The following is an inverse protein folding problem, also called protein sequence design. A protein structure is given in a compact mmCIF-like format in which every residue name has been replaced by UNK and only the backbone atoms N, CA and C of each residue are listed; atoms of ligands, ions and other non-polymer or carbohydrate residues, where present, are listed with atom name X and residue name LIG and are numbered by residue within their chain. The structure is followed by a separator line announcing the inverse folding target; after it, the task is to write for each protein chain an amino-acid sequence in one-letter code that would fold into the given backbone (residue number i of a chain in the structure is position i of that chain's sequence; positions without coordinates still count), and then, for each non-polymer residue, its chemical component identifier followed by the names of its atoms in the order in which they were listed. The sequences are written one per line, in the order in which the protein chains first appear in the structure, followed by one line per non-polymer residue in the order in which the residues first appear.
data_IF_277406081790
#
_entry.id   IF_277406081790
#
_cell.length_a   1.000
_cell.length_b   1.000
_cell.length_c   1.000
_cell.angle_alpha   90.00
_cell.angle_beta   90.00
_cell.angle_gamma   90.00
#
_symmetry.space_group_name_H-M   'P 1'
#
loop_
_entity.id
_entity.type
_entity.pdbx_description
1 polymer ?
#
# COMPACT_ATOMS: atom_id res chain seq x y z
N UNK A 1 -23.22 -12.74 -1.32
CA UNK A 1 -23.05 -13.70 -2.75
C UNK A 1 -21.36 -13.79 -3.41
N UNK A 2 -20.70 -14.50 -3.39
CA UNK A 2 -19.02 -14.20 -3.69
C UNK A 2 -19.36 -13.85 -5.09
N UNK A 3 -17.93 -12.73 -5.41
CA UNK A 3 -18.70 -12.06 -6.86
C UNK A 3 -17.72 -13.11 -7.73
N UNK A 4 -18.51 -13.03 -8.93
CA UNK A 4 -17.84 -13.87 -9.69
C UNK A 4 -16.49 -13.18 -10.27
N UNK A 5 -15.39 -14.51 -10.96
CA UNK A 5 -14.38 -14.12 -11.01
C UNK A 5 -14.57 -13.55 -12.85
N UNK A 6 -14.06 -12.62 -12.86
CA UNK A 6 -13.87 -11.59 -14.25
C UNK A 6 -13.28 -12.30 -15.17
N UNK A 7 -13.20 -12.58 -16.44
CA UNK A 7 -12.34 -12.90 -17.59
C UNK A 7 -11.32 -11.38 -17.97
N UNK A 8 -10.19 -11.57 -18.66
CA UNK A 8 -9.69 -10.39 -18.86
C UNK A 8 -10.11 -9.70 -19.95
N UNK A 9 -10.60 -10.06 -20.76
CA UNK A 9 -11.56 -9.16 -21.99
C UNK A 9 -12.89 -8.31 -21.06
N UNK A 10 -13.84 -8.50 -19.95
CA UNK A 10 -14.76 -8.24 -19.05
C UNK A 10 -13.86 -7.34 -18.07
N UNK A 11 -12.55 -7.63 -17.50
CA UNK A 11 -12.14 -6.47 -17.27
C UNK A 11 -12.03 -5.37 -17.88
N UNK A 12 -11.19 -5.55 -19.23
CA UNK A 12 -10.35 -4.57 -19.91
C UNK A 12 -11.46 -3.71 -20.45
N UNK A 13 -13.02 -4.30 -21.32
CA UNK A 13 -14.21 -3.67 -21.10
C UNK A 13 -14.68 -2.64 -20.08
N UNK A 14 -14.56 -2.98 -19.16
CA UNK A 14 -14.88 -2.51 -17.68
C UNK A 14 -13.74 -0.77 -17.64
N UNK A 15 -12.36 -1.70 -17.30
CA UNK A 15 -11.56 -0.26 -17.41
C UNK A 15 -11.42 0.70 -18.54
N UNK A 16 -11.83 -0.02 -19.59
CA UNK A 16 -11.64 0.88 -20.97
C UNK A 16 -12.39 2.41 -20.64
N UNK A 17 -12.81 2.70 -19.94
CA UNK A 17 -13.86 4.37 -19.96
C UNK A 17 -13.42 4.68 -18.81
N UNK A 18 -11.69 4.32 -18.19
CA UNK A 18 -11.24 5.06 -16.63
C UNK A 18 -10.11 5.59 -17.90
N UNK A 19 -9.48 7.24 -17.24
CA UNK A 19 -7.73 7.39 -18.02
C UNK A 19 -7.07 6.58 -17.47
N UNK A 20 -5.80 5.91 -18.02
CA UNK A 20 -4.54 5.73 -17.51
C UNK A 20 -3.61 6.88 -16.66
N UNK A 21 -3.27 5.73 -15.58
CA UNK A 21 -2.45 6.62 -14.53
C UNK A 21 -1.56 7.57 -15.30
N UNK A 22 -0.72 8.22 -15.39
CA UNK A 22 0.56 9.06 -15.15
C UNK A 22 1.47 8.68 -14.61
N UNK A 23 2.97 8.59 -14.84
CA UNK A 23 3.88 7.85 -14.01
C UNK A 23 4.12 8.60 -13.04
N UNK A 24 3.60 9.85 -12.97
CA UNK A 24 3.85 10.70 -11.63
C UNK A 24 2.37 10.04 -10.50
N UNK A 25 1.02 9.73 -10.85
CA UNK A 25 0.33 8.98 -10.53
C UNK A 25 0.62 7.99 -9.83
N UNK A 26 1.16 7.16 -10.68
CA UNK A 26 1.55 6.02 -10.30
C UNK A 26 2.66 6.15 -9.40
N UNK A 27 4.11 7.08 -9.28
CA UNK A 27 4.84 6.95 -8.20
C UNK A 27 4.23 7.65 -6.77
N UNK A 28 3.41 8.33 -7.04
CA UNK A 28 2.20 9.05 -5.78
C UNK A 28 1.69 8.09 -5.07
N UNK A 29 1.18 7.12 -5.73
CA UNK A 29 0.38 6.30 -5.38
C UNK A 29 0.76 4.73 -4.49
N UNK A 30 2.37 4.65 -5.14
CA UNK A 30 3.16 3.61 -4.31
C UNK A 30 3.71 4.85 -3.15
N UNK A 31 4.41 6.07 -3.19
CA UNK A 31 4.57 6.34 -1.99
C UNK A 31 3.43 6.36 -0.96
N UNK A 32 2.04 6.74 -1.12
CA UNK A 32 0.75 6.82 -1.01
C UNK A 32 0.44 5.46 -0.44
N UNK A 33 0.72 3.97 -0.43
CA UNK A 33 0.46 2.83 -0.31
C UNK A 33 1.56 2.72 0.71
N UNK A 34 2.79 2.62 0.80
CA UNK A 34 3.90 2.45 1.91
C UNK A 34 3.77 3.23 2.95
N UNK A 35 3.36 4.37 2.87
CA UNK A 35 2.88 5.15 4.32
C UNK A 35 1.61 5.08 4.44
N UNK A 36 1.08 5.04 3.82
CA UNK A 36 -0.92 4.41 4.72
C UNK A 36 -0.88 3.20 4.85
N UNK A 37 -1.39 2.98 5.94
CA UNK A 37 -1.85 1.80 7.13
C UNK A 37 -0.79 1.14 7.68
N UNK A 38 -0.84 0.72 8.88
CA UNK A 38 -0.53 0.15 10.23
C UNK A 38 -0.23 -1.45 9.44
N UNK A 39 -0.40 -1.62 8.29
CA UNK A 39 0.05 -3.14 7.95
C UNK A 39 1.29 -2.95 8.01
N UNK A 40 2.08 -2.42 7.99
CA UNK A 40 3.60 -3.11 8.18
C UNK A 40 4.02 -3.65 9.24
N UNK A 41 2.87 -3.42 10.20
CA UNK A 41 2.94 -4.58 11.57
C UNK A 41 2.93 -5.79 11.52
N UNK A 42 2.03 -5.85 10.28
CA UNK A 42 1.62 -7.46 9.77
C UNK A 42 2.57 -7.90 8.92
N UNK A 43 3.48 -7.16 7.95
CA UNK A 43 4.43 -7.33 7.03
C UNK A 43 5.59 -8.58 8.29
N UNK A 44 6.68 -9.23 7.12
CA UNK A 44 7.53 -9.57 7.55
C UNK A 44 8.52 -8.67 7.32
N UNK A 45 9.37 -8.04 8.70
CA UNK A 45 10.07 -7.40 8.41
C UNK A 45 11.16 -7.22 7.29
N UNK A 46 11.91 -8.94 7.18
CA UNK A 46 13.11 -9.09 6.17
C UNK A 46 12.44 -10.28 5.88
N UNK A 47 12.86 -11.03 4.61
CA UNK A 47 12.58 -10.47 3.17
C UNK A 47 11.63 -9.66 2.74
N UNK A 48 11.15 -9.17 2.06
CA UNK A 48 9.85 -8.85 1.73
C UNK A 48 9.30 -9.99 0.61
N UNK A 49 7.95 -10.45 0.94
CA UNK A 49 7.42 -11.99 0.95
C UNK A 49 5.84 -12.04 1.28
N UNK A 50 5.31 -10.50 1.48
CA UNK A 50 3.97 -10.76 1.28
C UNK A 50 3.62 -10.10 -0.36
N UNK A 51 2.62 -10.41 -0.71
CA UNK A 51 2.04 -9.92 -1.74
C UNK A 51 1.22 -8.75 -1.68
N UNK A 52 1.38 -7.74 -2.49
CA UNK A 52 -0.24 -6.54 -2.88
C UNK A 52 -0.02 -6.74 -4.33
N UNK A 53 -1.43 -6.58 -4.30
CA UNK A 53 -2.23 -6.77 -5.69
C UNK A 53 -2.31 -5.48 -6.56
N UNK A 54 -1.65 -4.87 -7.38
CA UNK A 54 -2.01 -3.99 -7.93
C UNK A 54 -3.20 -3.81 -9.38
N UNK A 55 -3.91 -2.81 -9.23
CA UNK A 55 -4.54 -3.09 -10.44
C UNK A 55 -5.54 -2.00 -10.49
N UNK A 56 -5.63 -1.32 -11.47
CA UNK A 56 -7.18 -0.82 -11.71
C UNK A 56 -8.99 -0.48 -11.74
N UNK A 57 -9.42 0.05 -10.68
CA UNK A 57 -10.62 0.30 -10.46
C UNK A 57 -11.36 1.47 -10.56
N UNK A 58 -12.66 1.16 -11.07
CA UNK A 58 -13.54 2.51 -11.56
C UNK A 58 -13.85 3.49 -10.05
N UNK A 59 -14.03 1.91 -9.23
CA UNK A 59 -14.57 2.10 -7.80
C UNK A 59 -12.79 2.85 -7.19
N UNK A 60 -12.02 3.40 -7.09
CA UNK A 60 -11.19 3.38 -6.88
C UNK A 60 -11.22 5.34 -6.23
N UNK A 61 -10.94 5.25 -5.15
CA UNK A 61 -11.61 6.06 -4.48
C UNK A 61 -12.63 6.90 -3.87
N UNK A 62 -13.73 6.07 -4.26
CA UNK A 62 -15.30 5.94 -3.69
C UNK A 62 -15.24 5.44 -2.47
N UNK A 63 -16.24 5.07 -1.83
CA UNK A 63 -16.90 4.96 -0.49
C UNK A 63 -17.98 3.39 -1.27
N UNK A 64 -17.83 2.40 -1.23
CA UNK A 64 -18.53 1.10 -1.51
C UNK A 64 -19.43 0.45 -0.38
N UNK A 65 -20.83 0.87 0.14
CA UNK A 65 -21.61 0.55 0.69
C UNK A 65 -22.37 -0.91 0.17
N UNK A 66 -23.13 -1.47 1.51
CA UNK A 66 -24.11 -2.54 1.08
C UNK A 66 -25.02 -1.96 2.22
N UNK A 67 -26.54 -2.28 1.65
CA UNK A 67 -27.54 -2.12 2.87
C UNK A 67 -28.52 -3.10 2.78
N UNK A 68 -28.14 -3.82 4.19
CA UNK A 68 -28.60 -5.05 4.50
C UNK A 68 -30.08 -5.09 3.74
N UNK A 69 -30.73 -4.16 4.09
CA UNK A 69 -32.29 -4.66 3.82
C UNK A 69 -32.90 -4.57 2.07
N UNK A 70 -31.77 -3.89 1.19
CA UNK A 70 -31.70 -3.98 0.08
C UNK A 70 -30.72 -4.70 -0.67
N UNK A 71 -29.55 -5.43 0.47
CA UNK A 71 -28.40 -6.44 -1.04
C UNK A 71 -27.51 -5.95 -2.11
N UNK A 72 -28.36 -4.55 -2.21
CA UNK A 72 -27.50 -3.35 -3.37
C UNK A 72 -26.31 -2.95 -2.59
N UNK A 73 -25.51 -2.97 -3.82
CA UNK A 73 -24.19 -2.45 -3.77
C UNK A 73 -24.29 -0.50 -4.21
N UNK A 74 -24.01 0.00 -3.48
CA UNK A 74 -23.53 1.60 -3.99
C UNK A 74 -22.51 2.06 -4.00
N UNK A 75 -21.73 2.51 -4.87
CA UNK A 75 -20.46 3.49 -5.12
C UNK A 75 -20.67 5.28 -4.84
N UNK A 76 -19.85 5.52 -3.86
CA UNK A 76 -20.73 7.14 -3.44
C UNK A 76 -19.57 7.57 -3.55
N UNK A 77 -19.01 8.55 -3.89
CA UNK A 77 -18.21 9.91 -3.65
C UNK A 77 -17.97 10.52 -2.65
N UNK A 78 -16.88 10.29 -1.63
CA UNK A 78 -16.18 10.66 -0.59
C UNK A 78 -16.24 12.50 -1.02
N UNK A 79 -16.95 13.23 -0.48
CA UNK A 79 -16.96 14.80 -0.39
C UNK A 79 -15.71 15.26 0.53
N UNK A 80 -15.88 14.59 1.55
CA UNK A 80 -14.43 15.18 2.69
C UNK A 80 -13.66 13.91 2.94
N UNK A 81 -12.52 14.41 3.90
CA UNK A 81 -11.81 13.15 4.49
C UNK A 81 -12.45 12.19 5.29
N UNK A 82 -12.71 10.66 4.99
CA UNK A 82 -13.07 10.04 6.04
C UNK A 82 -12.54 9.73 7.19
N UNK A 83 -13.80 8.94 7.86
CA UNK A 83 -12.63 8.41 9.66
C UNK A 83 -11.61 7.77 9.53
N UNK A 84 -10.91 7.33 8.45
CA UNK A 84 -9.59 6.62 8.27
C UNK A 84 -9.10 7.61 7.48
N UNK A 85 -7.73 7.76 7.81
CA UNK A 85 -6.45 9.06 7.67
C UNK A 85 -6.39 8.40 5.96
N UNK A 86 -6.12 7.50 6.06
CA UNK A 86 -6.16 7.20 4.05
C UNK A 86 -7.58 7.20 3.16
N UNK A 87 -8.91 7.43 4.17
CA UNK A 87 -9.57 8.27 3.21
C UNK A 87 -9.87 9.13 2.53
N UNK A 88 -8.87 9.65 1.43
CA UNK A 88 -8.99 10.96 0.71
C UNK A 88 -10.50 11.03 0.22
N UNK A 89 -11.08 12.57 0.06
CA UNK A 89 -12.18 12.89 -1.39
C UNK A 89 -11.93 12.45 -2.13
N UNK A 90 -12.97 11.56 -2.52
CA UNK A 90 -12.96 10.78 -3.89
C UNK A 90 -12.01 11.94 -4.91
N UNK A 91 -12.11 12.99 -5.51
CA UNK A 91 -11.43 14.01 -6.08
C UNK A 91 -10.20 13.94 -6.23
N UNK A 92 -10.05 14.44 -4.76
CA UNK A 92 -8.33 14.26 -4.67
C UNK A 92 -7.54 13.14 -4.36
N UNK A 93 -8.05 12.09 -4.18
CA UNK A 93 -7.78 10.65 -4.63
C UNK A 93 -7.46 10.20 -6.36
N UNK A 94 -8.33 10.63 -7.18
CA UNK A 94 -8.51 10.51 -8.12
C UNK A 94 -7.50 11.49 -9.13
N UNK A 95 -7.54 13.01 -8.55
CA UNK A 95 -6.30 13.78 -9.22
C UNK A 95 -4.77 13.25 -8.88
N UNK A 96 -4.41 12.33 -7.30
CA UNK A 96 -3.39 12.01 -6.81
C UNK A 96 -2.89 10.98 -7.73
N UNK A 97 -3.60 9.65 -7.51
CA UNK A 97 -3.82 8.41 -7.82
C UNK A 97 -4.63 7.83 -9.14
N UNK A 98 -5.56 8.67 -9.78
CA UNK A 98 -6.27 8.10 -11.38
C UNK A 98 -7.14 7.01 -10.32
N UNK A 99 -7.36 5.98 -10.92
CA UNK A 99 -8.10 5.11 -10.37
C UNK A 99 -7.56 3.22 -10.01
N UNK A 100 -6.15 3.93 -9.67
CA UNK A 100 -5.55 2.72 -9.08
C UNK A 100 -5.98 2.10 -7.55
N UNK A 101 -6.13 0.74 -7.92
CA UNK A 101 -6.24 0.25 -6.45
C UNK A 101 -5.58 -0.96 -6.15
N UNK A 102 -5.28 -1.14 -4.79
CA UNK A 102 -4.53 -2.31 -4.41
C UNK A 102 -5.15 -3.46 -3.54
N UNK A 103 -5.01 -4.50 -3.25
CA UNK A 103 -5.35 -5.51 -2.41
C UNK A 103 -4.43 -5.88 -1.09
N UNK A 104 -4.29 -6.87 -0.26
CA UNK A 104 -3.35 -7.28 0.46
C UNK A 104 -3.82 -8.45 0.68
N UNK A 105 -2.74 -9.58 1.20
CA UNK A 105 -2.87 -10.61 1.57
C UNK A 105 -2.89 -11.29 3.07
N UNK A 106 -2.77 -9.52 3.49
CA UNK A 106 -2.50 -9.55 5.01
C UNK A 106 -2.73 -8.31 5.52
N UNK A 107 -2.92 -8.24 7.21
CA UNK A 107 -3.15 -7.10 8.05
C UNK A 107 -4.54 -7.18 8.65
N UNK A 108 -4.58 -6.39 9.35
CA UNK A 108 -5.97 -5.04 9.63
C UNK A 108 -6.73 -4.48 8.77
N UNK A 109 -8.63 -5.07 8.50
CA UNK A 109 -8.81 -4.19 7.98
C UNK A 109 -10.22 -3.24 8.60
N UNK A 110 -10.26 -2.37 8.14
CA UNK A 110 -11.56 -1.27 8.26
C UNK A 110 -12.70 -1.37 8.13
N UNK A 111 -13.10 -2.75 8.45
CA UNK A 111 -14.99 -1.95 7.93
C UNK A 111 -15.72 -1.70 8.97
N UNK A 112 -16.69 -0.59 8.85
CA UNK A 112 -17.88 -0.41 9.93
C UNK A 112 -19.63 -0.54 8.99
N UNK A 113 -20.23 -0.74 10.56
CA UNK A 113 -21.64 -1.13 10.23
C UNK A 113 -22.03 0.07 11.01
N UNK A 114 -23.16 1.07 10.00
CA UNK A 114 -23.54 1.96 10.90
C UNK A 114 -24.89 1.59 11.62
N UNK A 115 -25.54 2.18 12.49
CA UNK A 115 -26.58 1.98 13.22
C UNK A 115 -28.31 1.84 11.78
N UNK A 116 -28.15 2.04 10.89
CA UNK A 116 -29.33 1.75 9.88
C UNK A 116 -29.11 0.77 9.40
N UNK A 117 -27.74 -0.05 9.55
CA UNK A 117 -27.48 -1.20 8.55
C UNK A 117 -26.96 -0.94 7.53
N UNK A 118 -26.40 -0.04 7.50
CA UNK A 118 -25.80 0.22 5.97
C UNK A 118 -24.25 -0.51 6.46
N UNK A 119 -23.38 -1.56 5.86
CA UNK A 119 -22.09 -1.50 5.53
C UNK A 119 -21.00 -0.95 4.63
N UNK A 120 -19.91 -0.57 5.35
CA UNK A 120 -18.92 -0.12 4.64
C UNK A 120 -18.08 -0.99 4.31
N UNK A 121 -17.61 -1.15 3.00
CA UNK A 121 -16.71 -2.57 2.81
C UNK A 121 -15.49 -1.66 2.40
N UNK A 122 -14.60 -2.48 2.95
CA UNK A 122 -13.05 -2.08 2.81
C UNK A 122 -12.48 -1.92 1.19
N UNK A 123 -12.02 -0.98 0.88
CA UNK A 123 -11.43 -1.16 -0.32
C UNK A 123 -10.07 -2.08 -1.01
N UNK A 124 -9.06 -2.36 -0.38
CA UNK A 124 -7.98 -3.01 0.33
C UNK A 124 -7.88 -4.55 0.73
N UNK A 125 -8.79 -5.11 0.78
CA UNK A 125 -8.98 -6.25 1.80
C UNK A 125 -8.94 -7.25 0.60
N UNK A 126 -9.75 -7.50 -0.56
CA UNK A 126 -10.01 -8.46 -1.57
C UNK A 126 -9.57 -7.87 -2.89
N UNK A 127 -9.46 -8.57 -4.08
CA UNK A 127 -8.83 -8.55 -4.99
C UNK A 127 -9.94 -7.95 -5.85
N UNK A 128 -10.83 -7.15 -5.87
CA UNK A 128 -12.29 -6.87 -6.53
C UNK A 128 -12.56 -5.39 -7.21
N UNK A 129 -13.05 -5.21 -7.92
CA UNK A 129 -13.51 -4.26 -8.68
C UNK A 129 -14.85 -3.96 -8.61
N UNK A 130 -14.76 -2.56 -8.67
CA UNK A 130 -16.83 -2.19 -8.77
C UNK A 130 -16.70 -2.02 -10.75
N UNK A 131 -18.21 -2.53 -10.97
CA UNK A 131 -18.87 -2.47 -12.20
C UNK A 131 -19.67 -1.52 -12.51
N UNK A 132 -19.44 0.19 -13.12
CA UNK A 132 -20.49 1.10 -12.94
C UNK A 132 -21.83 0.69 -13.84
N UNK A 133 -21.51 -0.05 -14.55
CA UNK A 133 -22.53 -0.56 -15.61
C UNK A 133 -23.70 -1.12 -14.74
N UNK A 134 -23.28 -2.66 -14.65
CA UNK A 134 -23.73 -3.17 -13.99
C UNK A 134 -23.88 -3.29 -12.15
N UNK A 135 -23.24 -2.27 -11.51
CA UNK A 135 -23.60 -2.15 -10.06
C UNK A 135 -23.42 -3.05 -9.36
N UNK A 136 -22.06 -3.91 -9.77
CA UNK A 136 -21.66 -5.22 -8.94
C UNK A 136 -20.71 -4.90 -8.53
N UNK A 137 -20.10 -5.76 -7.95
CA UNK A 137 -18.31 -6.43 -7.87
C UNK A 137 -17.78 -7.76 -8.49
N UNK A 138 -16.45 -7.29 -9.15
CA UNK A 138 -16.28 -8.83 -10.33
C UNK A 138 -14.48 -8.92 -9.52
N UNK A 139 -14.40 -10.09 -9.32
CA UNK A 139 -13.19 -10.35 -8.99
C UNK A 139 -12.08 -10.26 -9.67
N UNK A 140 -10.68 -9.92 -9.36
CA UNK A 140 -9.82 -9.00 -10.68
C UNK A 140 -9.46 -10.51 -11.28
N UNK A 141 -8.95 -10.48 -12.65
CA UNK A 141 -8.60 -11.45 -13.29
C UNK A 141 -7.51 -12.22 -12.88
N UNK A 142 -6.87 -13.30 -13.11
CA UNK A 142 -5.41 -13.73 -12.33
C UNK A 142 -4.36 -13.05 -13.15
N UNK A 143 -4.37 -12.93 -14.91
CA UNK A 143 -3.67 -12.15 -15.28
C UNK A 143 -3.19 -10.90 -14.98
N UNK A 144 -4.36 -10.34 -14.10
CA UNK A 144 -3.83 -9.02 -13.52
C UNK A 144 -3.15 -9.03 -12.72
N UNK A 145 -3.82 -9.47 -11.77
CA UNK A 145 -3.15 -9.93 -10.59
C UNK A 145 -2.11 -10.37 -10.30
N UNK A 146 -1.41 -11.35 -11.46
CA UNK A 146 0.06 -11.99 -11.19
C UNK A 146 1.11 -10.57 -12.16
N UNK A 147 0.44 -10.18 -12.95
CA UNK A 147 1.62 -8.58 -13.53
C UNK A 147 1.24 -7.71 -12.43
N UNK A 148 -0.11 -7.22 -11.52
CA UNK A 148 0.06 -6.47 -10.47
C UNK A 148 0.51 -7.19 -9.37
N UNK A 149 1.29 -7.79 -8.93
CA UNK A 149 1.79 -8.72 -7.95
C UNK A 149 2.99 -7.74 -7.99
N UNK A 150 3.02 -7.05 -6.35
CA UNK A 150 4.61 -6.84 -5.87
C UNK A 150 4.66 -7.12 -4.67
N UNK A 151 5.56 -7.64 -4.32
CA UNK A 151 6.72 -8.27 -2.64
C UNK A 151 6.73 -7.25 -2.03
N UNK A 152 6.02 -7.20 -0.57
CA UNK A 152 6.72 -5.99 0.28
C UNK A 152 6.91 -6.60 1.66
N UNK A 153 7.31 -5.83 2.46
CA UNK A 153 8.03 -5.86 3.45
C UNK A 153 7.78 -4.41 4.49
N UNK A 154 7.72 -5.11 5.79
CA UNK A 154 7.33 -4.14 7.00
C UNK A 154 8.22 -2.87 6.89
N UNK A 155 9.41 -3.27 6.41
CA UNK A 155 10.80 -1.64 6.13
C UNK A 155 9.92 -0.86 4.94
N UNK A 156 9.41 -1.21 4.41
CA UNK A 156 8.95 0.03 3.15
C UNK A 156 8.40 1.18 3.94
N UNK A 157 7.44 1.26 4.92
CA UNK A 157 6.88 1.88 5.73
C UNK A 157 8.01 2.90 6.81
N UNK A 158 8.21 3.63 7.33
CA UNK A 158 9.21 4.52 8.01
C UNK A 158 9.74 3.89 9.04
N UNK A 159 8.18 3.83 9.94
CA UNK A 159 7.91 2.88 11.49
C UNK A 159 8.76 1.58 11.41
N UNK A 160 8.50 1.01 9.86
CA UNK A 160 9.15 -0.36 10.25
C UNK A 160 10.39 -0.87 10.53
N UNK A 161 11.36 0.69 10.51
CA UNK A 161 12.43 0.44 11.38
C UNK A 161 12.36 -0.02 12.94
N UNK A 162 11.16 0.33 13.53
CA UNK A 162 11.03 0.22 15.01
C UNK A 162 10.89 -1.23 15.25
N UNK A 163 10.30 -2.34 14.41
CA UNK A 163 10.21 -3.36 14.02
C UNK A 163 11.73 -4.09 13.93
N UNK A 164 12.24 -3.86 12.98
CA UNK A 164 13.28 -4.32 12.93
C UNK A 164 14.49 -3.80 13.98
N UNK A 165 14.56 -3.28 15.05
CA UNK A 165 15.27 -2.89 15.80
C UNK A 165 14.56 -3.93 17.08
N UNK A 166 13.63 -4.11 17.32
CA UNK A 166 12.72 -5.12 17.91
C UNK A 166 12.69 -6.62 17.84
N UNK A 167 13.13 -6.68 16.54
CA UNK A 167 13.07 -7.98 15.93
C UNK A 167 14.03 -8.56 15.62
N UNK A 168 15.46 -7.96 16.52
CA UNK A 168 16.68 -8.05 16.05
C UNK A 168 17.06 -9.23 15.66
N UNK A 169 17.32 -9.63 14.12
CA UNK A 169 17.66 -10.72 13.24
C UNK A 169 17.35 -11.63 13.60
N UNK A 170 16.20 -11.96 13.45
CA UNK A 170 16.01 -13.66 13.62
C UNK A 170 16.43 -14.64 12.07
N UNK A 171 16.79 -13.64 10.75
CA UNK A 171 17.68 -14.58 10.21
C UNK A 171 19.12 -13.72 9.50
N UNK A 172 20.62 -14.17 10.28
CA UNK A 172 21.65 -13.10 9.77
C UNK A 172 22.18 -13.89 8.02
N UNK A 173 20.95 -14.66 7.53
CA UNK A 173 21.93 -15.51 6.05
C UNK A 173 20.44 -14.27 5.04
N UNK A 174 20.43 -13.37 5.40
CA UNK A 174 19.42 -12.90 4.63
C UNK A 174 20.55 -11.76 3.07
N UNK A 175 20.25 -12.06 1.69
CA UNK A 175 21.18 -11.57 1.27
C UNK A 175 20.33 -9.88 0.80
N UNK A 176 21.21 -8.89 1.28
CA UNK A 176 20.45 -8.17 1.32
C UNK A 176 20.71 -7.41 -0.26
N UNK A 177 20.10 -6.77 -0.98
CA UNK A 177 20.15 -6.36 -2.84
C UNK A 177 21.21 -5.27 -2.69
N UNK A 178 21.67 -5.79 -3.93
CA UNK A 178 22.73 -4.71 -4.29
C UNK A 178 21.93 -3.32 -4.53
N UNK A 179 21.10 -3.32 -5.14
CA UNK A 179 19.90 -1.95 -5.72
C UNK A 179 20.03 -0.97 -4.31
N UNK A 180 20.01 -1.79 -2.94
CA UNK A 180 19.52 -1.38 -1.45
C UNK A 180 20.88 -1.25 -1.19
N UNK A 181 22.07 -0.95 -1.56
CA UNK A 181 23.83 -0.49 -1.07
C UNK A 181 24.06 -2.18 -0.72
N UNK A 182 23.75 -3.05 -1.12
CA UNK A 182 24.62 -4.49 -1.00
C UNK A 182 25.15 -4.64 0.58
N UNK A 183 25.66 -5.40 0.78
CA UNK A 183 26.22 -6.03 2.13
C UNK A 183 26.92 -4.69 3.03
N UNK A 184 27.52 -4.13 2.30
CA UNK A 184 28.31 -2.58 3.06
C UNK A 184 26.72 -1.96 4.25
N UNK A 185 26.42 -1.65 3.15
CA UNK A 185 25.18 -1.15 4.01
C UNK A 185 24.40 -1.44 4.90
N UNK A 186 24.13 -2.96 4.67
CA UNK A 186 23.65 -4.18 5.08
C UNK A 186 24.29 -4.29 6.99
N UNK A 187 25.66 -4.16 6.48
CA UNK A 187 26.60 -4.27 7.67
C UNK A 187 26.12 -3.18 8.40
N UNK A 188 26.30 -1.98 7.85
CA UNK A 188 25.87 -0.83 8.61
C UNK A 188 24.29 -0.71 9.44
N UNK A 189 23.51 -1.42 8.80
CA UNK A 189 22.17 -1.33 9.11
C UNK A 189 22.30 -2.39 10.48
N UNK A 190 22.89 -3.41 10.20
CA UNK A 190 23.12 -4.34 11.68
C UNK A 190 23.91 -3.90 12.69
N UNK A 191 25.07 -2.80 12.38
CA UNK A 191 25.62 -2.16 13.79
C UNK A 191 24.59 -0.99 13.90
N UNK A 192 23.92 -0.71 13.53
CA UNK A 192 22.85 0.46 14.19
C UNK A 192 22.02 0.14 14.83
N UNK A 193 21.23 -1.11 14.41
CA UNK A 193 20.34 -1.95 15.26
C UNK A 193 20.52 -2.32 16.58
N UNK A 194 21.53 -2.89 16.25
CA UNK A 194 22.53 -3.53 17.95
C UNK A 194 22.69 -2.44 18.51
N UNK A 195 23.26 -1.31 18.49
CA UNK A 195 23.42 -0.23 19.79
C UNK A 195 22.44 0.20 19.65
N UNK A 196 21.34 0.35 18.56
CA UNK A 196 20.08 0.53 19.34
C UNK A 196 19.06 0.25 20.11
N UNK A 197 19.82 -1.35 20.21
CA UNK A 197 19.20 -2.50 20.79
C UNK A 197 19.73 -2.73 22.08
N UNK A 198 20.90 -2.37 22.68
CA UNK A 198 21.39 -2.25 23.92
C UNK A 198 21.10 -1.13 24.36
N UNK A 199 21.49 0.40 23.61
CA UNK A 199 20.76 1.62 24.35
C UNK A 199 19.70 2.24 23.09
N UNK A 200 18.44 2.07 23.50
CA UNK A 200 17.70 2.51 22.93
C UNK A 200 18.02 4.09 23.07
N UNK A 201 18.08 5.40 23.95
CA UNK A 201 18.41 6.49 24.11
C UNK A 201 19.24 7.08 23.13
N UNK A 202 20.39 6.36 22.78
CA UNK A 202 21.09 6.32 21.52
C UNK A 202 20.41 6.92 20.15
N UNK A 203 19.58 6.67 20.11
CA UNK A 203 18.29 7.13 18.88
C UNK A 203 19.07 8.92 18.53
N UNK A 204 19.16 8.95 17.29
CA UNK A 204 19.12 10.15 16.86
C UNK A 204 18.30 10.92 16.30
N UNK A 205 17.35 11.63 16.67
CA UNK A 205 15.97 12.20 15.41
C UNK A 205 16.92 13.40 14.41
N UNK A 206 15.83 13.74 13.52
CA UNK A 206 15.90 14.58 13.00
C UNK A 206 15.30 16.08 13.56
N UNK A 207 15.68 17.14 13.75
CA UNK A 207 15.01 18.04 13.99
C UNK A 207 13.92 18.58 13.56
N UNK A 208 13.03 19.58 14.04
CA UNK A 208 11.81 20.07 13.63
C UNK A 208 11.76 20.64 12.39
N UNK A 209 13.25 21.49 12.46
CA UNK A 209 13.58 22.76 11.56
C UNK A 209 14.71 22.00 10.71
N UNK A 210 14.95 20.83 10.68
CA UNK A 210 15.11 20.09 9.28
C UNK A 210 14.65 19.41 8.93
N UNK A 211 13.10 19.44 8.75
CA UNK A 211 12.17 18.30 8.32
C UNK A 211 11.63 18.73 6.99
N UNK A 212 12.13 20.07 6.72
CA UNK A 212 11.98 21.12 4.96
C UNK A 212 11.03 20.43 4.52
N UNK A 213 10.09 20.52 4.66
CA UNK A 213 8.55 19.41 4.45
C UNK A 213 8.15 18.12 4.28
N UNK A 214 9.30 17.28 4.87
CA UNK A 214 9.49 15.66 5.19
C UNK A 214 8.04 15.17 6.36
N UNK A 215 8.03 14.34 6.11
CA UNK A 215 6.60 13.63 7.03
C UNK A 215 6.90 13.93 8.57
N UNK A 216 6.07 14.36 9.15
CA UNK A 216 6.65 14.33 10.67
C UNK A 216 6.92 12.78 11.38
N UNK A 217 6.96 11.98 10.85
CA UNK A 217 6.96 10.68 11.37
C UNK A 217 8.45 10.14 10.98
N UNK A 218 9.28 10.95 10.50
CA UNK A 218 10.72 11.18 10.86
C UNK A 218 11.07 11.79 11.99
N UNK A 219 10.72 12.57 13.34
CA UNK A 219 10.73 12.96 14.69
C UNK A 219 10.40 11.77 15.12
N UNK A 220 9.96 10.43 14.86
CA UNK A 220 9.67 9.70 15.76
C UNK A 220 10.83 8.50 15.73
N UNK A 221 11.37 8.33 14.25
CA UNK A 221 12.71 7.02 14.47
C UNK A 221 14.31 7.85 14.42
N UNK A 222 15.21 6.37 14.25
CA UNK A 222 15.97 6.97 14.02
C UNK A 222 16.69 7.74 12.52
N UNK A 223 17.04 8.58 12.57
CA UNK A 223 17.20 9.08 11.96
C UNK A 223 18.42 8.74 10.79
N UNK A 224 19.75 7.94 11.50
CA UNK A 224 20.60 7.15 10.46
C UNK A 224 20.10 5.75 9.79
N UNK A 225 19.27 5.51 11.11
CA UNK A 225 18.80 4.18 10.39
C UNK A 225 18.00 4.42 8.66
N UNK A 226 17.09 5.45 9.44
CA UNK A 226 16.07 5.75 8.49
C UNK A 226 17.20 5.83 7.06
N UNK A 227 18.25 6.72 7.03
CA UNK A 227 18.81 7.13 5.87
C UNK A 227 19.28 5.59 5.39
N UNK A 228 19.95 5.07 6.26
CA UNK A 228 20.64 3.30 5.52
C UNK A 228 18.90 2.59 5.12
N UNK A 229 17.68 2.99 5.23
CA UNK A 229 17.50 1.97 4.99
C UNK A 229 16.22 2.28 4.00
N UNK A 230 16.78 3.82 3.24
CA UNK A 230 16.09 4.52 2.17
C UNK A 230 16.44 3.74 1.01
N UNK A 231 17.57 3.20 0.31
CA UNK A 231 17.45 2.32 -0.72
C UNK A 231 16.59 1.52 -0.85
N UNK A 232 16.38 0.54 0.27
CA UNK A 232 15.26 -0.08 0.09
C UNK A 232 14.11 -0.12 0.15
N UNK A 233 13.30 0.97 0.41
CA UNK A 233 11.89 1.90 0.28
C UNK A 233 11.92 2.05 -0.92
N UNK A 234 12.79 2.42 -1.73
CA UNK A 234 12.78 3.76 -2.79
C UNK A 234 13.01 2.14 -3.51
N UNK A 235 13.30 1.17 -3.72
CA UNK A 235 13.37 -0.20 -4.15
C UNK A 235 12.09 -0.60 -4.59
N UNK A 236 11.45 -1.13 -3.73
CA UNK A 236 10.13 -1.63 -3.11
C UNK A 236 9.22 -0.50 -3.85
N UNK A 237 9.10 0.60 -3.60
CA UNK A 237 8.42 1.66 -4.27
C UNK A 237 8.32 1.44 -5.87
N UNK A 238 9.73 1.24 -6.47
CA UNK A 238 10.04 0.93 -7.97
C UNK A 238 9.07 -0.38 -8.29
N UNK A 239 9.29 -1.50 -6.87
CA UNK A 239 8.78 -2.61 -7.32
C UNK A 239 7.21 -2.42 -7.63
N UNK A 240 6.44 -1.46 -6.70
CA UNK A 240 4.92 -1.23 -7.14
C UNK A 240 4.77 -0.62 -8.60
N UNK A 241 5.18 0.79 -8.68
CA UNK A 241 5.45 1.35 -10.34
C UNK A 241 5.56 0.28 -11.59
N UNK A 242 6.69 -0.64 -11.13
CA UNK A 242 6.92 -1.84 -12.34
C UNK A 242 5.33 -2.55 -12.11
N UNK A 243 5.01 -3.15 -11.11
CA UNK A 243 3.67 -3.82 -11.05
C UNK A 243 2.37 -3.24 -12.11
N UNK A 244 2.29 -1.87 -11.62
CA UNK A 244 1.25 -1.18 -11.94
C UNK A 244 1.45 -1.03 -13.91
N UNK A 245 3.30 -0.91 -14.03
CA UNK A 245 3.19 -0.49 -15.36
C UNK A 245 2.81 -2.10 -16.22
N UNK A 246 2.99 -2.83 -15.60
CA UNK A 246 3.10 -4.65 -16.26
C UNK A 246 1.43 -4.75 -16.73
N UNK A 247 0.63 -4.53 -15.44
CA UNK A 247 -1.23 -4.24 -15.19
C UNK A 247 -1.53 -3.13 -16.55
N UNK A 248 -0.55 -1.94 -17.07
CA UNK A 248 -0.92 -1.62 -18.10
C UNK A 248 -0.88 -1.98 -19.54
N UNK A 249 0.10 -2.84 -19.24
CA UNK A 249 0.42 -3.20 -20.76
C UNK A 249 -0.39 -4.52 -21.24
N UNK A 250 -1.41 -5.48 -20.40
CA UNK A 250 -2.28 -5.94 -20.68
C UNK A 250 -3.37 -5.22 -20.86
N UNK A 251 -3.66 -3.70 -20.81
CA UNK A 251 -4.63 -2.84 -21.87
C UNK A 251 -4.89 -1.83 -22.73
#
# INVERSE_FOLDING_TARGET
MNPKALTLDEYQEIVASIPKPTIQQMESFAEFVCTAHSWYKHLPTLPPGCPFQFFLDPGAGLQLIVNDWRGKLEAIPRYEKGFHYSWLPTDEYRERFAYLAYSRSVGTSVSLRLNDGTHLLPSDDVPEIYNPIKGTTGQVPSEVIDAGVAYLSGLVHIEGQKMLIRRFLEKSDFDWPEESGGREVFAKIIKRCKELSEDYSAIQRISSEDLNGRSWDLLTVDYPLYQLLEPERERQKRGIVDAISRVLNLL
#
